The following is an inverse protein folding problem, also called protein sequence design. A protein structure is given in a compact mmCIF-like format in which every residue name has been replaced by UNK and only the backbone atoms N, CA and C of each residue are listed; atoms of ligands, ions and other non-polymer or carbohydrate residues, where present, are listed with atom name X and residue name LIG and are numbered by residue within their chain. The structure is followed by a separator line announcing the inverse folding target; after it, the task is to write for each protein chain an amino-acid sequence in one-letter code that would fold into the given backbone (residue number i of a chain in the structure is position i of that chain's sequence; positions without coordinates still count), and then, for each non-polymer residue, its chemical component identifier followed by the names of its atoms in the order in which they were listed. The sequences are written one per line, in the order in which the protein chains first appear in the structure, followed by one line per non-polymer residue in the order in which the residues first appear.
data_IF_009565671218
#
_entry.id   IF_009565671218
#
_cell.length_a   1.000
_cell.length_b   1.000
_cell.length_c   1.000
_cell.angle_alpha   90.00
_cell.angle_beta   90.00
_cell.angle_gamma   90.00
#
_symmetry.space_group_name_H-M   'P 1'
#
loop_
_entity.id
_entity.type
_entity.pdbx_description
1 polymer ?
#
# COMPACT_ATOMS: atom_id res chain seq x y z
N UNK A 1 -11.78 -31.54 -1.66
CA UNK A 1 -10.63 -32.39 -2.55
C UNK A 1 -9.78 -31.58 -3.39
N UNK A 2 -8.14 -31.68 -3.23
CA UNK A 2 -7.77 -31.17 -3.63
C UNK A 2 -7.57 -30.78 -5.35
N UNK A 3 -7.52 -29.62 -6.21
CA UNK A 3 -7.91 -29.51 -7.51
C UNK A 3 -6.55 -29.54 -8.36
N UNK A 4 -5.69 -28.82 -7.83
CA UNK A 4 -4.22 -28.37 -7.78
C UNK A 4 -3.49 -29.49 -7.92
N UNK A 5 -2.01 -29.61 -8.52
CA UNK A 5 -1.53 -30.55 -8.80
C UNK A 5 0.19 -29.86 -7.59
N UNK A 6 0.14 -29.10 -8.01
CA UNK A 6 1.64 -28.33 -7.74
C UNK A 6 1.93 -28.12 -6.40
N UNK A 7 2.95 -28.83 -5.98
CA UNK A 7 3.13 -28.57 -4.31
C UNK A 7 3.77 -26.94 -3.80
N UNK A 8 4.91 -26.17 -4.70
CA UNK A 8 5.06 -25.49 -5.00
C UNK A 8 4.70 -23.76 -5.52
N UNK A 9 2.99 -23.55 -5.64
CA UNK A 9 2.44 -22.05 -6.13
C UNK A 9 1.63 -21.82 -5.23
N UNK A 10 1.66 -20.92 -4.90
CA UNK A 10 1.04 -19.87 -4.50
C UNK A 10 -0.15 -19.81 -5.18
N UNK A 11 -1.87 -19.72 -4.53
CA UNK A 11 -2.67 -20.31 -5.02
C UNK A 11 -3.53 -18.46 -4.65
N UNK A 12 -4.04 -17.56 -5.30
CA UNK A 12 -5.20 -16.27 -5.06
C UNK A 12 -6.88 -16.15 -5.72
N UNK A 13 -7.64 -15.57 -5.17
CA UNK A 13 -8.42 -15.19 -5.85
C UNK A 13 -9.23 -16.41 -6.68
N UNK A 14 -9.48 -17.23 -5.97
CA UNK A 14 -10.42 -18.53 -6.57
C UNK A 14 -11.95 -17.98 -6.89
N UNK A 15 -12.34 -18.14 -7.72
CA UNK A 15 -13.77 -17.90 -8.48
C UNK A 15 -14.10 -19.14 -9.36
N UNK A 16 -15.41 -19.64 -9.53
CA UNK A 16 -16.60 -20.30 -10.13
C UNK A 16 -16.80 -19.97 -11.52
N UNK A 17 -16.33 -20.51 -12.67
CA UNK A 17 -17.29 -19.98 -14.01
C UNK A 17 -18.63 -19.99 -13.66
N UNK A 18 -18.69 -19.69 -14.50
CA UNK A 18 -20.51 -19.57 -14.95
C UNK A 18 -21.58 -21.14 -14.36
N UNK A 19 -20.91 -21.76 -14.87
CA UNK A 19 -21.03 -22.76 -15.20
C UNK A 19 -20.98 -24.05 -14.27
N UNK A 20 -20.65 -23.24 -13.34
CA UNK A 20 -19.65 -24.17 -12.11
C UNK A 20 -18.82 -25.43 -12.78
N UNK A 21 -18.30 -25.29 -13.77
CA UNK A 21 -17.49 -26.45 -14.13
C UNK A 21 -15.86 -26.25 -13.95
N UNK A 22 -15.39 -25.52 -14.00
CA UNK A 22 -14.34 -24.96 -13.39
C UNK A 22 -14.00 -23.74 -12.60
N UNK A 23 -12.73 -23.87 -11.48
CA UNK A 23 -12.30 -22.90 -10.57
C UNK A 23 -11.30 -22.29 -11.24
N UNK A 24 -11.43 -21.06 -11.66
CA UNK A 24 -10.44 -20.23 -12.32
C UNK A 24 -9.79 -19.33 -10.92
N UNK A 25 -8.20 -19.25 -11.22
CA UNK A 25 -7.36 -18.89 -9.81
C UNK A 25 -6.32 -18.44 -10.18
N UNK A 26 -5.48 -17.26 -9.65
CA UNK A 26 -4.00 -16.67 -9.87
C UNK A 26 -3.13 -17.56 -9.54
N UNK A 27 -2.29 -18.23 -10.22
CA UNK A 27 -1.01 -18.83 -8.74
C UNK A 27 0.21 -18.33 -9.78
N UNK A 28 1.01 -18.21 -8.65
CA UNK A 28 2.23 -17.84 -8.77
C UNK A 28 3.32 -19.19 -9.98
N UNK A 29 4.08 -18.60 -10.53
CA UNK A 29 5.15 -19.61 -11.31
C UNK A 29 6.48 -19.38 -10.74
N UNK A 30 7.25 -20.43 -10.07
CA UNK A 30 8.53 -20.39 -9.79
C UNK A 30 9.26 -21.07 -11.21
N UNK A 31 10.50 -20.53 -10.78
CA UNK A 31 11.34 -19.05 -10.55
C UNK A 31 10.99 -18.08 -10.74
N UNK A 32 9.86 -17.14 -11.38
CA UNK A 32 9.23 -16.10 -11.93
C UNK A 32 8.85 -15.63 -11.04
N UNK A 33 7.98 -15.83 -10.06
CA UNK A 33 7.65 -15.13 -9.00
C UNK A 33 6.41 -14.21 -9.70
N UNK A 34 6.19 -14.64 -10.90
CA UNK A 34 4.86 -14.08 -11.47
C UNK A 34 3.64 -14.59 -11.02
N UNK A 35 2.16 -14.28 -11.26
CA UNK A 35 1.07 -14.70 -11.17
C UNK A 35 0.34 -14.47 -12.61
N UNK A 36 -0.14 -16.37 -12.74
CA UNK A 36 -1.07 -16.29 -14.56
C UNK A 36 -2.47 -16.79 -13.72
N UNK A 37 -2.84 -16.80 -14.30
CA UNK A 37 -4.45 -17.18 -14.09
C UNK A 37 -4.55 -18.71 -15.19
N UNK A 38 -5.04 -19.93 -13.67
CA UNK A 38 -5.05 -21.15 -14.49
C UNK A 38 -6.78 -21.43 -14.32
N UNK A 39 -6.94 -22.03 -14.92
CA UNK A 39 -8.53 -23.35 -14.82
C UNK A 39 -8.38 -24.34 -14.52
N UNK A 40 -8.60 -24.65 -13.29
CA UNK A 40 -8.85 -26.04 -13.32
C UNK A 40 -10.60 -26.86 -12.86
N UNK A 41 -10.96 -27.69 -13.49
CA UNK A 41 -11.93 -28.49 -13.74
C UNK A 41 -12.03 -29.06 -11.90
N UNK A 42 -13.58 -29.02 -11.67
CA UNK A 42 -14.06 -29.26 -10.23
C UNK A 42 -13.82 -30.69 -10.21
N UNK A 43 -13.73 -31.71 -11.30
CA UNK A 43 -13.80 -33.31 -11.12
C UNK A 43 -12.16 -33.33 -10.87
N UNK A 44 -11.21 -32.72 -11.28
CA UNK A 44 -9.68 -32.84 -11.31
C UNK A 44 -9.37 -32.32 -12.75
N UNK A 45 -7.73 -32.86 -12.94
CA UNK A 45 -6.98 -32.55 -14.34
C UNK A 45 -5.99 -31.54 -13.80
N UNK A 46 -5.13 -31.45 -15.06
CA UNK A 46 -3.80 -30.52 -14.86
C UNK A 46 -3.62 -29.27 -14.73
N UNK A 47 -4.90 -28.68 -14.94
CA UNK A 47 -5.39 -27.34 -14.96
C UNK A 47 -5.27 -26.74 -16.64
N UNK A 48 -5.54 -25.43 -17.04
CA UNK A 48 -5.67 -25.17 -18.23
C UNK A 48 -5.33 -23.71 -17.73
N UNK A 49 -4.06 -23.30 -18.64
CA UNK A 49 -3.29 -21.71 -18.29
C UNK A 49 -3.86 -20.79 -19.15
N UNK A 50 -4.37 -19.72 -18.52
CA UNK A 50 -4.94 -19.13 -19.28
C UNK A 50 -4.64 -17.92 -19.72
N UNK A 51 -3.51 -17.23 -19.02
CA UNK A 51 -2.70 -16.03 -19.19
C UNK A 51 -1.17 -16.43 -19.16
N UNK A 52 -0.32 -15.77 -19.93
CA UNK A 52 1.25 -16.18 -19.73
C UNK A 52 1.93 -15.33 -19.61
N UNK A 53 2.84 -15.58 -18.56
CA UNK A 53 3.71 -14.29 -17.81
C UNK A 53 4.85 -13.93 -18.89
N UNK A 54 5.48 -14.61 -19.48
CA UNK A 54 6.37 -15.00 -20.35
C UNK A 54 5.59 -14.85 -22.06
N UNK A 55 5.98 -13.84 -23.25
CA UNK A 55 5.53 -14.00 -24.68
C UNK A 55 6.55 -15.69 -25.08
N UNK A 56 7.77 -15.26 -24.65
CA UNK A 56 9.33 -16.03 -25.17
C UNK A 56 9.95 -16.34 -23.73
N UNK A 57 10.53 -17.63 -24.39
CA UNK A 57 11.17 -18.08 -22.99
C UNK A 57 12.43 -17.26 -22.72
N UNK A 58 12.74 -16.16 -23.19
CA UNK A 58 13.97 -15.29 -22.85
C UNK A 58 13.21 -13.99 -22.36
N UNK A 59 11.72 -13.97 -22.24
CA UNK A 59 11.58 -12.76 -21.80
C UNK A 59 12.22 -12.25 -20.52
N UNK A 60 11.97 -10.49 -20.37
CA UNK A 60 13.56 -10.39 -19.40
C UNK A 60 12.33 -9.78 -18.36
N UNK A 61 12.37 -10.21 -17.34
CA UNK A 61 11.99 -9.62 -16.29
C UNK A 61 11.25 -8.83 -15.81
N UNK A 62 11.31 -7.47 -16.28
CA UNK A 62 10.75 -6.41 -16.55
C UNK A 62 9.67 -6.43 -17.80
N UNK A 63 9.55 -7.45 -18.69
CA UNK A 63 8.50 -7.60 -19.25
C UNK A 63 7.85 -8.50 -19.34
N UNK A 64 7.84 -9.19 -17.96
CA UNK A 64 6.71 -10.34 -18.21
C UNK A 64 5.85 -9.50 -17.22
N UNK A 65 4.29 -10.63 -17.81
CA UNK A 65 2.86 -10.24 -17.61
C UNK A 65 2.13 -10.96 -16.01
N UNK A 66 1.78 -9.86 -15.39
CA UNK A 66 1.45 -10.58 -14.14
C UNK A 66 -0.15 -10.59 -14.13
N UNK A 67 -0.59 -11.61 -14.00
CA UNK A 67 -2.12 -11.24 -13.74
C UNK A 67 -2.90 -11.92 -12.54
N UNK A 68 -4.06 -11.18 -11.93
CA UNK A 68 -4.25 -11.48 -10.48
C UNK A 68 -5.75 -11.01 -9.96
N UNK A 69 -6.39 -11.60 -9.70
CA UNK A 69 -8.03 -11.32 -9.29
C UNK A 69 -8.77 -11.13 -10.47
N UNK A 70 -9.78 -12.64 -10.67
CA UNK A 70 -10.55 -12.47 -11.57
C UNK A 70 -12.05 -12.77 -11.99
N UNK A 71 -12.20 -11.81 -12.44
CA UNK A 71 -14.13 -11.69 -12.79
C UNK A 71 -14.42 -12.27 -13.49
N UNK A 72 -15.55 -12.73 -14.16
CA UNK A 72 -16.48 -12.91 -15.53
C UNK A 72 -16.97 -11.89 -15.87
N UNK A 73 -17.54 -11.72 -17.22
CA UNK A 73 -19.36 -11.01 -17.44
C UNK A 73 -20.12 -12.22 -17.31
N UNK A 74 -21.10 -12.23 -16.94
CA UNK A 74 -22.98 -12.74 -16.67
C UNK A 74 -22.85 -13.48 -18.00
N UNK A 75 -22.04 -13.30 -19.49
CA UNK A 75 -22.18 -13.89 -20.20
C UNK A 75 -20.99 -15.10 -20.98
N UNK A 76 -19.56 -15.05 -20.18
CA UNK A 76 -18.70 -16.00 -19.59
C UNK A 76 -17.81 -15.26 -20.83
N UNK A 77 -18.27 -14.09 -21.41
CA UNK A 77 -17.96 -13.80 -22.85
C UNK A 77 -16.05 -13.49 -22.71
N UNK A 78 -15.73 -12.40 -21.74
CA UNK A 78 -15.30 -11.56 -21.01
C UNK A 78 -14.65 -12.19 -20.11
N UNK A 79 -13.62 -11.43 -19.66
CA UNK A 79 -12.76 -11.98 -18.50
C UNK A 79 -12.16 -10.96 -17.87
N UNK A 80 -12.04 -10.40 -16.81
CA UNK A 80 -11.63 -9.09 -16.07
C UNK A 80 -10.17 -9.35 -14.83
N UNK A 81 -9.47 -8.77 -15.08
CA UNK A 81 -8.46 -9.23 -13.77
C UNK A 81 -7.72 -7.85 -13.78
N UNK A 82 -6.54 -7.61 -12.60
CA UNK A 82 -5.20 -7.05 -12.71
C UNK A 82 -4.38 -7.30 -13.40
N UNK A 83 -3.95 -6.43 -14.31
CA UNK A 83 -2.45 -7.09 -15.55
C UNK A 83 -1.60 -5.66 -15.06
N UNK A 84 -0.33 -6.92 -14.79
CA UNK A 84 0.98 -5.52 -14.78
C UNK A 84 1.92 -6.07 -15.35
N UNK A 85 3.05 -5.16 -15.59
CA UNK A 85 4.57 -5.86 -16.52
C UNK A 85 5.63 -5.83 -15.65
N UNK A 86 6.54 -6.64 -15.49
CA UNK A 86 7.91 -6.43 -14.72
C UNK A 86 7.08 -7.87 -13.65
N UNK A 87 8.41 -7.76 -12.48
CA UNK A 87 8.45 -8.55 -10.97
C UNK A 87 6.97 -8.22 -9.92
N UNK A 88 6.46 -8.95 -9.45
CA UNK A 88 5.39 -9.49 -8.30
C UNK A 88 5.45 -8.02 -7.96
N UNK A 89 4.60 -7.81 -7.48
CA UNK A 89 4.72 -6.15 -6.54
C UNK A 89 3.69 -5.26 -6.29
N UNK A 90 2.90 -4.99 -5.13
CA UNK A 90 2.21 -4.27 -4.72
C UNK A 90 2.19 -2.22 -4.48
N UNK A 91 3.36 -2.45 -4.53
CA UNK A 91 4.35 -0.79 -4.38
C UNK A 91 3.80 -0.02 -5.28
N UNK A 92 3.66 1.47 -5.22
CA UNK A 92 3.40 2.27 -5.75
C UNK A 92 4.18 2.53 -6.74
N UNK A 93 4.50 1.81 -7.60
CA UNK A 93 5.84 2.22 -8.74
C UNK A 93 5.08 1.62 -10.50
N UNK A 94 5.73 2.88 -10.98
CA UNK A 94 5.59 2.04 -12.01
C UNK A 94 6.18 0.83 -12.83
N UNK A 95 5.68 -0.38 -13.81
CA UNK A 95 4.12 0.25 -13.95
C UNK A 95 2.90 0.00 -12.97
N UNK A 96 2.10 0.66 -12.92
CA UNK A 96 0.87 0.26 -12.07
C UNK A 96 0.14 -0.79 -13.08
N UNK A 97 -0.69 -1.35 -11.54
CA UNK A 97 -1.14 -2.25 -11.53
C UNK A 97 -2.79 -1.73 -12.92
N UNK A 98 -3.30 -2.21 -13.54
CA UNK A 98 -4.38 -1.48 -14.47
C UNK A 98 -5.03 -3.44 -15.16
N UNK A 99 -7.20 -2.69 -14.68
CA UNK A 99 -7.56 -4.04 -15.32
C UNK A 99 -7.59 -4.09 -16.72
N UNK A 100 -6.99 -4.96 -16.82
CA UNK A 100 -6.99 -5.95 -18.23
C UNK A 100 -8.70 -6.82 -18.63
N UNK A 101 -9.16 -6.58 -19.78
CA UNK A 101 -10.24 -7.22 -20.10
C UNK A 101 -9.38 -8.40 -21.37
N UNK A 102 -10.47 -9.29 -20.96
CA UNK A 102 -9.96 -10.62 -22.05
C UNK A 102 -11.12 -11.25 -22.92
N UNK A 103 -11.07 -11.14 -23.94
CA UNK A 103 -12.04 -12.12 -24.42
C UNK A 103 -11.62 -13.65 -24.66
N UNK A 104 -12.62 -14.24 -23.86
CA UNK A 104 -12.53 -15.65 -24.13
C UNK A 104 -12.03 -16.74 -25.43
N UNK A 105 -12.90 -16.28 -26.22
CA UNK A 105 -12.84 -16.89 -27.22
C UNK A 105 -11.78 -16.16 -27.80
N UNK A 106 -12.01 -15.57 -28.71
CA UNK A 106 -10.77 -14.83 -29.24
C UNK A 106 -9.27 -14.72 -28.75
N UNK A 107 -9.14 -14.95 -27.55
CA UNK A 107 -7.99 -14.58 -26.40
C UNK A 107 -7.04 -13.28 -26.61
N UNK A 108 -8.14 -12.21 -27.15
CA UNK A 108 -7.52 -10.60 -27.40
C UNK A 108 -7.49 -9.89 -26.10
N UNK A 109 -7.00 -9.01 -25.86
CA UNK A 109 -6.73 -8.89 -24.88
C UNK A 109 -6.71 -6.63 -24.77
N UNK A 110 -6.92 -6.06 -23.67
CA UNK A 110 -7.15 -4.89 -23.80
C UNK A 110 -7.35 -4.21 -22.40
N UNK A 111 -6.21 -3.33 -22.04
CA UNK A 111 -6.10 -2.50 -21.19
C UNK A 111 -7.65 -1.23 -20.60
N UNK A 112 -8.32 -1.78 -19.53
CA UNK A 112 -9.68 -0.69 -19.29
C UNK A 112 -9.64 0.62 -18.78
N UNK A 113 -8.57 0.01 -17.66
CA UNK A 113 -8.20 1.39 -16.81
C UNK A 113 -6.98 1.94 -16.94
N UNK A 114 -6.76 3.65 -16.33
CA UNK A 114 -5.98 3.99 -16.30
C UNK A 114 -5.83 4.84 -14.93
N UNK A 115 -6.09 4.43 -14.12
CA UNK A 115 -5.96 4.53 -12.58
C UNK A 115 -4.86 4.79 -12.04
N UNK A 116 -4.52 5.90 -11.52
CA UNK A 116 -2.93 6.82 -11.10
C UNK A 116 -2.80 5.91 -9.78
N UNK A 117 -3.86 5.55 -8.92
CA UNK A 117 -3.25 4.71 -7.67
C UNK A 117 -3.34 3.26 -8.14
N UNK A 118 -3.29 2.39 -9.05
CA UNK A 118 -3.51 1.27 -9.50
C UNK A 118 -5.15 0.95 -9.60
N UNK A 119 -5.32 -0.45 -10.61
CA UNK A 119 -6.86 -0.87 -10.63
C UNK A 119 -6.51 -2.10 -10.29
N UNK A 120 -6.92 -2.92 -9.29
CA UNK A 120 -6.92 -4.40 -8.91
C UNK A 120 -8.26 -4.84 -7.94
N UNK A 121 -8.69 -5.96 -8.26
CA UNK A 121 -9.51 -6.58 -7.42
C UNK A 121 -11.00 -6.47 -8.20
N UNK A 122 -11.00 -6.54 -9.87
CA UNK A 122 -12.20 -6.19 -10.27
C UNK A 122 -13.23 -7.26 -10.05
N UNK A 123 -14.73 -6.65 -10.01
CA UNK A 123 -15.68 -7.45 -9.74
C UNK A 123 -16.66 -6.55 -10.74
N UNK A 124 -17.53 -7.22 -11.81
CA UNK A 124 -18.52 -6.99 -12.55
C UNK A 124 -19.61 -6.86 -12.43
N UNK A 125 -20.96 -6.62 -12.60
CA UNK A 125 -22.26 -6.29 -11.53
C UNK A 125 -23.10 -7.73 -12.78
N UNK A 126 -24.06 -8.21 -11.86
CA UNK A 126 -24.72 -9.25 -12.51
C UNK A 126 -25.43 -8.76 -14.02
N UNK A 127 -25.51 -7.79 -14.58
CA UNK A 127 -26.13 -7.49 -15.70
C UNK A 127 -25.35 -6.93 -16.20
N UNK A 128 -23.97 -7.36 -16.67
CA UNK A 128 -22.46 -7.01 -16.65
C UNK A 128 -22.46 -6.06 -17.04
N UNK A 129 -23.09 -4.60 -17.20
CA UNK A 129 -22.44 -3.20 -17.14
C UNK A 129 -21.57 -2.27 -16.43
N UNK A 130 -21.53 -2.64 -15.43
CA UNK A 130 -20.11 -2.07 -14.05
C UNK A 130 -19.68 -3.10 -14.03
N UNK A 131 -18.33 -2.48 -13.95
CA UNK A 131 -16.63 -3.13 -13.15
C UNK A 131 -16.70 -1.90 -12.16
N UNK A 132 -16.58 -2.38 -10.71
CA UNK A 132 -16.12 -2.26 -9.37
C UNK A 132 -14.61 -2.84 -9.61
N UNK A 133 -13.81 -1.54 -9.16
CA UNK A 133 -12.26 -1.90 -8.94
C UNK A 133 -11.60 -1.18 -7.53
N UNK A 134 -10.87 -1.52 -7.04
CA UNK A 134 -9.82 -0.59 -5.91
C UNK A 134 -8.93 0.02 -6.54
N UNK A 135 -8.71 1.20 -6.04
CA UNK A 135 -7.51 2.13 -6.72
C UNK A 135 -6.98 3.03 -5.04
N UNK A 136 -6.04 3.03 -5.38
CA UNK A 136 -5.52 3.89 -4.36
C UNK A 136 -4.97 5.59 -4.28
N UNK A 137 -5.71 6.42 -3.48
CA UNK A 137 -5.69 7.74 -3.77
C UNK A 137 -4.85 8.26 -2.42
N UNK A 138 -4.07 8.73 -2.02
CA UNK A 138 -3.32 9.67 -1.14
C UNK A 138 -2.83 8.44 -0.59
N UNK A 139 -3.00 8.04 0.68
CA UNK A 139 -2.60 7.13 1.67
C UNK A 139 -3.59 6.18 2.07
N UNK A 140 -4.31 6.25 1.26
CA UNK A 140 -6.34 5.19 1.61
C UNK A 140 -6.14 4.56 0.74
N UNK A 141 -7.23 3.45 0.43
CA UNK A 141 -7.74 2.70 -1.03
C UNK A 141 -9.11 2.82 -0.54
N UNK A 142 -9.42 3.17 -1.91
CA UNK A 142 -11.02 3.34 -2.06
C UNK A 142 -11.51 2.20 -3.26
N UNK A 143 -12.78 2.31 -3.61
CA UNK A 143 -13.49 1.78 -4.78
C UNK A 143 -14.05 2.97 -5.55
N UNK A 144 -13.69 2.55 -7.14
CA UNK A 144 -14.21 3.04 -8.29
C UNK A 144 -15.10 2.22 -9.02
N UNK A 145 -16.23 2.83 -9.59
CA UNK A 145 -16.97 2.34 -10.97
C UNK A 145 -16.80 2.72 -11.96
N UNK A 146 -16.85 1.85 -12.96
CA UNK A 146 -16.80 2.15 -14.38
C UNK A 146 -17.75 1.39 -14.77
N UNK A 147 -18.84 2.35 -15.72
CA UNK A 147 -19.70 1.75 -16.54
C UNK A 147 -18.19 1.26 -17.95
N UNK A 148 -19.06 0.03 -18.32
CA UNK A 148 -18.03 -0.73 -19.62
C UNK A 148 -19.13 -0.46 -20.99
N UNK A 149 -19.76 0.02 -20.97
CA UNK A 149 -20.77 0.82 -22.12
C UNK A 149 -19.95 2.30 -22.45
N UNK A 150 -19.93 2.91 -21.61
CA UNK A 150 -19.31 4.41 -22.03
C UNK A 150 -18.35 4.84 -21.42
N UNK A 151 -17.29 3.66 -20.74
CA UNK A 151 -16.21 3.47 -19.94
C UNK A 151 -16.50 5.17 -19.02
N UNK A 152 -17.46 5.61 -18.51
CA UNK A 152 -17.72 6.52 -17.40
C UNK A 152 -16.87 6.19 -16.61
N UNK A 153 -16.08 6.52 -15.16
CA UNK A 153 -15.58 6.34 -13.95
C UNK A 153 -15.30 6.96 -12.72
N UNK A 154 -16.10 6.92 -11.56
CA UNK A 154 -16.15 7.42 -10.87
C UNK A 154 -15.91 6.93 -9.48
N UNK A 155 -15.61 7.45 -7.94
CA UNK A 155 -15.98 6.71 -6.90
C UNK A 155 -16.93 6.56 -6.43
N UNK A 156 -16.60 5.17 -6.04
CA UNK A 156 -18.25 4.30 -5.68
C UNK A 156 -18.35 5.03 -3.79
N UNK A 157 -16.82 4.53 -3.13
CA UNK A 157 -16.32 4.22 -2.23
C UNK A 157 -15.04 5.02 -1.51
N UNK A 158 -14.79 5.87 -0.97
CA UNK A 158 -13.30 6.07 -0.26
C UNK A 158 -13.62 6.94 0.55
N UNK A 159 -12.78 6.56 1.86
CA UNK A 159 -11.86 5.85 1.63
C UNK A 159 -12.99 4.19 2.32
N UNK A 160 -11.95 2.59 1.74
CA UNK A 160 -12.48 1.65 2.82
C UNK A 160 -11.13 0.91 3.27
N UNK A 161 -10.27 1.41 3.19
CA UNK A 161 -8.92 0.77 4.43
C UNK A 161 -7.62 1.84 3.83
N UNK A 162 -6.95 2.06 4.80
CA UNK A 162 -5.58 2.79 5.04
C UNK A 162 -4.73 2.01 3.49
N UNK A 163 -3.82 2.50 3.13
CA UNK A 163 -3.48 1.47 2.29
C UNK A 163 -2.08 0.79 2.69
N UNK A 164 -2.87 -0.80 2.65
CA UNK A 164 -1.86 -1.82 2.61
C UNK A 164 -1.39 -2.79 1.51
N UNK A 165 -1.25 -1.73 0.46
CA UNK A 165 -0.74 -2.58 -0.70
C UNK A 165 0.73 -3.38 -1.19
N UNK A 166 1.11 -2.93 0.07
CA UNK A 166 2.75 -3.58 0.63
C UNK A 166 2.64 -4.55 1.26
N UNK A 167 1.66 -4.92 1.58
CA UNK A 167 1.49 -6.29 2.43
C UNK A 167 1.70 -7.77 1.78
N UNK A 168 2.68 -8.18 1.76
CA UNK A 168 3.15 -9.45 1.67
C UNK A 168 2.04 -10.98 1.97
N UNK A 169 1.77 -10.68 3.11
CA UNK A 169 0.65 -11.56 3.43
C UNK A 169 -0.76 -12.00 2.97
N UNK A 170 -1.33 -10.87 2.33
CA UNK A 170 -2.77 -10.98 1.53
C UNK A 170 -2.16 -11.07 -0.27
N UNK A 171 -2.27 -11.61 -0.60
CA UNK A 171 -1.72 -11.37 -2.51
C UNK A 171 -3.14 -10.80 -3.23
N UNK A 172 -4.59 -10.38 -2.04
CA UNK A 172 -5.47 -9.60 -2.78
C UNK A 172 -5.88 -8.87 -1.67
N UNK A 173 -5.21 -8.03 -1.60
CA UNK A 173 -4.90 -6.76 -0.25
C UNK A 173 -5.84 -5.73 -0.34
N UNK A 174 -7.43 -6.02 -0.60
CA UNK A 174 -8.55 -5.06 -0.42
C UNK A 174 -9.44 -6.23 -0.05
N UNK A 175 -10.12 -5.88 1.02
CA UNK A 175 -11.33 -5.98 1.32
C UNK A 175 -12.35 -6.50 0.59
N UNK A 176 -12.52 -7.53 0.94
CA UNK A 176 -14.01 -8.44 0.00
C UNK A 176 -15.15 -7.15 -0.19
N UNK A 177 -15.71 -7.66 -1.57
CA UNK A 177 -16.77 -6.77 -2.23
C UNK A 177 -17.60 -7.66 -2.85
N UNK A 178 -18.85 -7.64 -3.28
CA UNK A 178 -19.79 -8.50 -4.43
C UNK A 178 -20.89 -7.18 -4.51
N UNK A 179 -21.47 -7.61 -5.54
CA UNK A 179 -22.63 -7.11 -5.93
C UNK A 179 -24.08 -7.86 -5.46
N UNK A 180 -24.68 -7.24 -5.19
CA UNK A 180 -26.13 -7.96 -4.70
C UNK A 180 -27.06 -8.91 -5.84
N UNK A 181 -27.28 -9.96 -6.19
CA UNK A 181 -27.75 -10.65 -6.87
C UNK A 181 -28.56 -9.71 -7.76
N UNK A 182 -29.58 -9.13 -7.84
CA UNK A 182 -30.28 -8.17 -8.23
C UNK A 182 -29.31 -6.58 -9.04
N UNK A 183 -28.31 -6.48 -8.47
CA UNK A 183 -27.21 -5.44 -9.11
C UNK A 183 -27.41 -4.33 -8.62
N UNK A 184 -28.20 -4.09 -7.70
CA UNK A 184 -29.14 -2.93 -7.37
C UNK A 184 -27.76 -1.96 -6.19
N UNK A 185 -27.21 -3.07 -5.34
CA UNK A 185 -26.20 -3.00 -4.16
C UNK A 185 -24.64 -3.44 -4.41
N UNK A 186 -23.67 -2.56 -3.79
CA UNK A 186 -22.69 -3.46 -3.63
C UNK A 186 -22.51 -3.90 -1.88
N UNK A 187 -22.03 -4.71 -1.43
CA UNK A 187 -21.05 -4.79 -0.21
C UNK A 187 -20.59 -5.30 -0.15
N UNK A 188 -19.41 -4.51 0.98
CA UNK A 188 -18.20 -3.90 1.06
C UNK A 188 -18.13 -4.20 2.70
N UNK A 189 -16.80 -4.66 2.74
CA UNK A 189 -16.13 -4.96 4.47
C UNK A 189 -15.56 -3.14 4.71
N UNK A 190 -15.74 -2.88 5.50
CA UNK A 190 -14.73 -1.35 6.16
C UNK A 190 -14.58 -1.38 7.57
N UNK A 191 -13.75 -0.46 7.95
CA UNK A 191 -13.73 -0.33 9.74
C UNK A 191 -14.11 -2.03 10.31
N UNK A 192 -13.74 -3.02 9.62
CA UNK A 192 -14.55 -4.55 10.58
C UNK A 192 -15.42 -4.50 10.57
N UNK A 193 -16.45 -4.24 9.91
CA UNK A 193 -17.41 -3.92 10.04
C UNK A 193 -18.34 -4.80 8.54
N UNK A 194 -19.61 -4.92 8.11
CA UNK A 194 -19.81 -5.04 6.72
C UNK A 194 -20.81 -4.06 6.28
N UNK A 195 -20.83 -3.27 5.50
CA UNK A 195 -21.38 -2.06 4.51
C UNK A 195 -22.68 -2.72 2.95
N UNK A 196 -23.24 -1.95 2.99
CA UNK A 196 -24.07 -2.16 1.91
C UNK A 196 -24.63 -0.36 0.93
N UNK A 197 -23.81 -0.24 -0.27
CA UNK A 197 -24.01 0.91 -0.87
C UNK A 197 -24.88 0.89 -2.45
N UNK A 198 -26.01 1.58 -2.40
CA UNK A 198 -26.99 1.84 -3.51
C UNK A 198 -26.37 2.02 -4.40
N UNK A 199 -26.04 1.82 -5.50
CA UNK A 199 -25.57 2.45 -7.09
C UNK A 199 -26.19 3.17 -7.45
N UNK A 200 -27.56 3.80 -6.86
CA UNK A 200 -27.69 4.76 -7.53
C UNK A 200 -28.31 5.86 -6.90
N UNK A 201 -28.32 5.68 -5.42
CA UNK A 201 -28.03 6.68 -4.29
C UNK A 201 -27.15 7.34 -4.18
N UNK A 202 -26.12 6.13 -3.99
CA UNK A 202 -24.66 6.34 -3.24
C UNK A 202 -25.16 6.50 -1.59
N UNK A 203 -26.28 5.71 -1.27
CA UNK A 203 -26.30 5.91 0.26
C UNK A 203 -25.69 4.44 0.88
N UNK A 204 -24.98 4.83 1.78
CA UNK A 204 -24.34 3.50 2.55
C UNK A 204 -24.83 3.12 3.82
N UNK A 205 -25.20 2.23 3.97
CA UNK A 205 -26.14 1.34 5.33
C UNK A 205 -24.80 0.30 5.71
N UNK A 206 -24.64 0.29 6.93
CA UNK A 206 -24.33 -0.54 7.94
C UNK A 206 -24.86 -1.80 7.81
N UNK A 207 -24.47 -3.00 8.04
CA UNK A 207 -25.02 -4.34 7.90
C UNK A 207 -24.41 -5.35 9.62
N UNK A 208 -25.38 -5.19 10.77
CA UNK A 208 -25.04 -5.58 11.75
C UNK A 208 -25.33 -7.01 11.82
N UNK A 209 -23.71 -7.22 12.68
CA UNK A 209 -23.61 -8.80 12.53
C UNK A 209 -23.12 -9.24 14.19
N UNK A 210 -23.44 -9.88 14.53
CA UNK A 210 -22.67 -10.38 15.80
C UNK A 210 -21.67 -12.08 15.58
N UNK A 211 -20.51 -12.14 16.04
CA UNK A 211 -20.29 -13.67 16.53
C UNK A 211 -20.27 -14.42 17.43
N UNK A 212 -20.00 -15.26 17.96
CA UNK A 212 -19.65 -15.68 19.40
C UNK A 212 -18.19 -16.86 18.99
N UNK A 213 -17.27 -16.66 19.60
CA UNK A 213 -15.87 -16.83 19.33
C UNK A 213 -15.70 -17.26 20.99
N UNK A 214 -15.40 -18.74 21.00
CA UNK A 214 -14.97 -19.59 22.00
C UNK A 214 -13.60 -20.05 21.18
N UNK A 215 -12.09 -19.96 21.78
CA UNK A 215 -11.04 -19.57 21.54
C UNK A 215 -10.29 -20.08 22.86
N UNK A 216 -9.97 -21.63 22.77
CA UNK A 216 -8.73 -21.76 23.72
C UNK A 216 -7.09 -21.22 23.45
N UNK A 217 -7.37 -20.19 24.27
CA UNK A 217 -6.04 -19.22 24.70
C UNK A 217 -4.94 -20.56 25.22
N UNK A 218 -3.74 -20.26 24.40
CA UNK A 218 -2.81 -21.72 24.80
C UNK A 218 -1.86 -20.42 26.22
N UNK A 219 -0.58 -20.59 26.78
CA UNK A 219 -0.27 -20.42 27.86
C UNK A 219 0.42 -18.72 27.31
N UNK A 220 0.20 -17.73 28.17
CA UNK A 220 0.44 -16.83 27.92
C UNK A 220 1.94 -16.44 28.12
N UNK A 221 2.50 -16.36 27.02
CA UNK A 221 4.12 -15.78 27.03
C UNK A 221 4.05 -14.30 27.24
N UNK A 222 4.60 -14.44 28.44
CA UNK A 222 4.72 -13.06 29.09
C UNK A 222 6.57 -13.50 29.31
N UNK A 223 6.80 -11.90 28.85
CA UNK A 223 8.59 -11.67 29.17
C UNK A 223 8.65 -10.90 30.44
N UNK A 224 9.02 -11.06 31.31
CA UNK A 224 9.09 -9.87 32.27
C UNK A 224 9.97 -8.83 31.66
N UNK A 225 9.64 -7.28 30.99
CA UNK A 225 10.32 -6.49 31.27
C UNK A 225 10.50 -6.12 32.47
N UNK A 226 12.15 -5.27 32.88
CA UNK A 226 12.15 -4.70 33.44
C UNK A 226 12.18 -3.26 32.80
N UNK A 227 11.13 -2.57 33.47
CA UNK A 227 10.76 -0.89 32.47
C UNK A 227 12.02 -0.46 33.39
N UNK A 228 13.34 0.38 32.91
CA UNK A 228 14.22 1.38 34.07
C UNK A 228 13.55 2.49 33.74
N UNK A 229 13.71 2.82 35.24
CA UNK A 229 12.87 4.28 35.66
C UNK A 229 14.32 5.21 35.54
N UNK A 230 15.55 4.66 35.14
CA UNK A 230 16.60 5.35 34.85
C UNK A 230 16.34 6.73 33.62
N UNK A 231 17.61 7.45 33.59
CA UNK A 231 18.11 8.23 32.49
C UNK A 231 17.52 7.41 30.92
N UNK A 232 16.80 7.95 29.97
CA UNK A 232 16.59 7.14 28.45
C UNK A 232 18.18 7.51 27.98
N UNK A 233 18.93 6.63 28.03
CA UNK A 233 20.21 6.58 26.76
C UNK A 233 20.01 6.65 25.33
N UNK A 234 20.27 7.76 24.57
CA UNK A 234 20.29 7.45 22.96
C UNK A 234 21.15 6.65 22.42
N UNK A 235 20.76 5.79 21.84
CA UNK A 235 21.11 4.77 20.45
C UNK A 235 21.82 5.13 19.61
N UNK A 236 20.88 6.24 19.16
CA UNK A 236 21.06 6.36 17.73
C UNK A 236 21.08 8.61 17.87
N UNK A 237 22.42 8.65 17.47
CA UNK A 237 22.56 9.97 17.13
C UNK A 237 23.16 10.07 15.68
N UNK A 238 22.29 11.05 14.97
CA UNK A 238 22.35 11.18 13.76
C UNK A 238 22.86 12.75 13.41
N UNK A 239 23.32 12.97 12.20
CA UNK A 239 24.03 14.17 11.90
C UNK A 239 24.61 14.96 12.18
N UNK A 240 25.86 14.49 12.68
CA UNK A 240 27.29 15.15 13.93
C UNK A 240 27.71 16.06 13.26
N UNK A 241 27.41 17.42 13.58
CA UNK A 241 28.24 18.64 12.42
C UNK A 241 29.20 19.37 13.68
N UNK A 242 30.22 19.17 13.57
CA UNK A 242 31.63 20.02 14.37
C UNK A 242 31.20 21.25 14.18
N UNK A 243 31.51 22.43 15.38
CA UNK A 243 31.47 23.45 15.25
C UNK A 243 32.56 24.36 14.57
N UNK A 244 32.60 25.35 13.55
CA UNK A 244 34.09 25.76 13.13
C UNK A 244 35.30 25.98 13.84
N UNK A 245 34.69 26.59 15.14
CA UNK A 245 36.26 26.36 16.32
C UNK A 245 36.70 24.90 16.69
N UNK A 246 35.64 24.14 16.65
CA UNK A 246 36.18 22.93 17.04
C UNK A 246 35.54 21.99 18.41
N UNK A 247 35.23 23.28 18.83
CA UNK A 247 35.05 23.12 20.65
C UNK A 247 33.49 22.69 20.84
N UNK A 248 32.40 22.27 20.01
CA UNK A 248 31.83 21.42 20.16
C UNK A 248 30.83 21.00 18.85
N UNK A 249 30.22 20.18 19.44
CA UNK A 249 29.36 19.32 18.57
C UNK A 249 27.71 19.01 18.49
N UNK A 250 26.81 19.54 17.28
CA UNK A 250 25.86 19.58 17.34
C UNK A 250 25.13 18.17 16.42
N UNK A 251 24.22 17.44 17.09
CA UNK A 251 23.92 16.38 16.45
C UNK A 251 22.07 16.49 16.52
N UNK A 252 21.32 15.13 15.93
CA UNK A 252 20.05 14.93 16.33
C UNK A 252 20.32 13.66 16.80
N UNK A 253 19.03 13.62 17.94
CA UNK A 253 18.72 12.75 18.80
C UNK A 253 17.57 12.66 18.97
N UNK A 254 16.62 11.70 19.87
CA UNK A 254 15.27 11.80 20.36
C UNK A 254 14.46 12.67 19.67
N UNK A 255 14.42 13.02 17.81
CA UNK A 255 13.93 13.91 17.05
C UNK A 255 14.13 15.27 17.39
N UNK A 256 14.99 15.43 18.47
CA UNK A 256 15.53 16.80 18.86
C UNK A 256 17.57 17.05 18.52
N UNK A 257 17.34 18.43 18.39
CA UNK A 257 18.71 19.17 18.49
C UNK A 257 19.62 19.18 19.61
N UNK A 258 20.31 18.47 19.63
CA UNK A 258 21.62 18.44 20.88
C UNK A 258 22.88 19.69 21.08
N UNK A 259 23.19 20.45 21.61
CA UNK A 259 24.19 20.72 21.49
C UNK A 259 25.15 20.38 22.59
N UNK A 260 26.57 19.16 21.86
CA UNK A 260 27.87 19.22 23.14
C UNK A 260 28.72 19.93 23.36
N UNK A 261 29.65 19.77 24.23
CA UNK A 261 30.56 20.28 23.86
C UNK A 261 31.76 18.94 23.99
N UNK A 262 32.55 19.55 23.09
CA UNK A 262 33.62 17.78 22.59
C UNK A 262 34.16 17.07 23.75
N UNK A 263 35.02 18.39 24.72
CA UNK A 263 36.09 18.00 25.92
C UNK A 263 35.59 17.21 27.02
N UNK A 264 34.25 18.21 27.49
CA UNK A 264 33.68 17.62 28.64
C UNK A 264 32.52 16.58 28.30
N UNK A 265 32.13 16.71 27.17
CA UNK A 265 30.71 16.39 26.92
C UNK A 265 29.77 16.58 27.60
N UNK A 266 29.11 17.65 28.27
CA UNK A 266 28.59 18.18 28.61
C UNK A 266 27.50 18.81 27.21
N UNK A 267 25.89 18.65 27.68
CA UNK A 267 25.13 18.41 26.39
C UNK A 267 23.70 19.61 26.75
N UNK A 268 23.22 19.95 26.22
CA UNK A 268 21.79 20.77 26.02
C UNK A 268 21.38 20.36 24.83
N UNK A 269 20.03 20.87 24.85
CA UNK A 269 18.95 21.05 24.06
C UNK A 269 19.23 22.32 23.16
N UNK A 270 19.19 22.38 22.06
CA UNK A 270 19.03 23.36 21.24
C UNK A 270 17.98 24.71 21.34
N UNK A 271 16.56 23.81 21.24
CA UNK A 271 15.30 24.03 21.17
C UNK A 271 14.52 23.62 22.47
N UNK A 272 13.32 24.42 22.48
CA UNK A 272 12.11 23.88 23.31
C UNK A 272 11.29 23.38 22.32
N UNK A 273 11.36 23.37 20.66
CA UNK A 273 9.97 22.61 19.69
C UNK A 273 9.82 21.71 20.20
N UNK A 274 8.56 20.82 19.88
CA UNK A 274 8.09 19.67 20.04
C UNK A 274 8.07 19.12 18.42
N UNK A 275 8.39 19.70 17.58
CA UNK A 275 8.99 19.06 15.77
C UNK A 275 9.71 18.42 16.03
N UNK A 276 9.39 17.05 15.15
CA UNK A 276 10.94 16.65 14.64
C UNK A 276 11.97 17.48 14.22
N UNK A 277 13.34 17.42 14.57
CA UNK A 277 14.66 18.53 14.45
C UNK A 277 15.57 17.44 13.75
N UNK A 278 16.04 18.08 12.47
CA UNK A 278 16.90 17.08 11.84
C UNK A 278 17.98 17.48 10.91
N UNK A 279 19.21 17.40 10.57
CA UNK A 279 19.86 17.68 9.47
C UNK A 279 20.91 19.22 9.84
N UNK A 280 21.34 19.31 10.89
CA UNK A 280 21.97 20.95 11.82
C UNK A 280 23.12 20.91 10.40
N UNK A 281 23.52 22.53 10.42
CA UNK A 281 24.57 22.85 9.93
C UNK A 281 25.22 24.60 10.52
N UNK A 282 26.51 24.43 10.82
CA UNK A 282 26.66 25.68 11.16
C UNK A 282 26.95 26.71 10.46
N UNK A 283 26.81 27.93 10.87
CA UNK A 283 27.31 29.09 9.98
C UNK A 283 28.78 29.56 10.31
N UNK A 284 29.50 29.94 9.25
CA UNK A 284 30.81 30.00 8.88
C UNK A 284 31.68 30.56 10.45
N UNK A 285 31.03 31.39 11.11
CA UNK A 285 30.82 32.40 12.15
C UNK A 285 30.53 31.84 13.80
N UNK A 286 30.55 30.22 13.87
CA UNK A 286 30.00 29.60 14.48
C UNK A 286 28.90 29.89 15.21
N UNK A 287 28.04 31.45 15.23
CA UNK A 287 26.79 31.64 16.05
C UNK A 287 25.43 31.16 15.83
N UNK A 288 25.17 30.37 14.61
CA UNK A 288 23.84 30.36 14.05
C UNK A 288 24.16 28.32 13.67
N UNK A 289 22.92 28.16 13.95
CA UNK A 289 22.30 26.66 13.28
C UNK A 289 21.10 27.24 12.40
N UNK A 290 21.62 26.75 11.70
CA UNK A 290 20.17 25.79 10.27
C UNK A 290 19.85 24.73 10.48
N UNK A 291 18.50 23.90 10.36
CA UNK A 291 18.00 23.06 10.72
C UNK A 291 16.89 22.45 10.08
N UNK A 292 16.49 21.02 9.52
CA UNK A 292 14.78 21.17 9.39
C UNK A 292 14.24 20.22 9.97
N UNK A 293 12.72 20.87 10.30
CA UNK A 293 11.73 19.91 10.75
C UNK A 293 10.91 19.33 9.96
N UNK A 294 10.47 17.70 10.52
CA UNK A 294 9.91 17.10 9.89
C UNK A 294 8.71 16.53 10.89
N UNK A 295 7.17 16.93 10.11
CA UNK A 295 5.89 16.80 11.09
C UNK A 295 5.16 16.49 9.77
N UNK A 296 3.84 15.26 10.39
CA UNK A 296 3.48 14.76 9.58
C UNK A 296 2.78 15.26 8.00
N UNK A 297 2.56 16.50 7.53
CA UNK A 297 2.16 16.87 6.79
C UNK A 297 3.50 17.48 5.54
N UNK A 298 4.73 18.29 6.09
CA UNK A 298 5.33 18.60 5.37
C UNK A 298 6.54 19.06 6.43
N UNK A 299 7.33 19.79 6.11
CA UNK A 299 8.85 20.31 6.95
C UNK A 299 9.13 21.82 6.76
N UNK A 300 9.84 22.30 7.57
CA UNK A 300 10.38 23.86 7.14
C UNK A 300 12.24 24.06 7.17
N UNK A 301 12.82 24.80 6.58
CA UNK A 301 14.37 25.50 7.14
C UNK A 301 14.08 26.08 8.14
N UNK A 302 14.82 26.09 8.99
CA UNK A 302 14.57 27.28 10.49
C UNK A 302 16.45 26.96 10.79
N UNK A 303 16.60 28.63 11.44
CA UNK A 303 17.58 29.35 11.76
C UNK A 303 17.39 29.61 13.11
N UNK A 304 18.68 29.18 14.31
CA UNK A 304 18.41 29.21 15.34
C UNK A 304 19.86 29.90 16.16
N UNK A 305 19.92 30.53 17.17
CA UNK A 305 21.36 30.87 17.73
C UNK A 305 21.98 29.24 18.21
N UNK A 306 22.89 29.12 18.07
CA UNK A 306 23.95 28.00 18.51
C UNK A 306 23.77 28.09 20.20
N UNK A 307 24.24 29.23 20.36
CA UNK A 307 24.26 29.13 22.22
C UNK A 307 23.02 30.26 22.79
N UNK A 308 22.88 29.71 23.70
CA UNK A 308 21.23 30.18 24.54
C UNK A 308 20.27 30.18 24.27
N UNK A 309 19.38 29.67 24.77
CA UNK A 309 17.68 29.69 24.61
C UNK A 309 17.24 31.21 23.98
N UNK A 310 17.69 30.67 22.44
CA UNK A 310 16.69 31.76 21.20
C UNK A 310 15.51 31.31 20.70
N UNK A 311 14.46 31.74 20.55
CA UNK A 311 13.20 31.39 19.45
C UNK A 311 13.61 31.05 18.12
N UNK A 312 13.43 29.94 17.56
CA UNK A 312 13.84 29.83 16.05
C UNK A 312 12.79 30.39 14.98
N UNK A 313 13.96 30.64 14.31
CA UNK A 313 13.31 31.78 12.93
C UNK A 313 12.92 31.03 11.70
N UNK A 314 11.60 30.55 11.05
CA UNK A 314 11.17 29.86 10.10
C UNK A 314 12.03 30.68 8.84
N UNK A 315 12.68 30.20 8.16
CA UNK A 315 13.29 30.80 6.55
C UNK A 315 11.89 30.37 5.38
N UNK A 316 11.61 29.40 5.66
CA UNK A 316 11.14 29.20 4.44
C UNK A 316 9.11 29.29 4.47
N UNK A 317 8.64 29.56 3.47
CA UNK A 317 7.41 30.26 3.48
C UNK A 317 6.24 28.47 3.34
N UNK A 318 6.89 28.04 2.01
CA UNK A 318 6.36 26.67 1.61
C UNK A 318 6.47 25.92 2.60
N UNK A 319 5.37 24.89 2.92
CA UNK A 319 5.80 23.66 3.38
C UNK A 319 6.66 22.58 2.48
N UNK A 320 7.35 21.70 3.17
CA UNK A 320 7.81 21.04 1.94
C UNK A 320 8.77 19.83 2.77
N UNK A 321 9.19 18.72 2.04
CA UNK A 321 10.08 17.82 2.56
C UNK A 321 11.88 18.67 2.41
N UNK A 322 11.83 18.96 3.06
CA UNK A 322 13.69 19.81 2.99
C UNK A 322 14.74 18.68 3.80
N UNK A 323 15.61 18.92 3.37
CA UNK A 323 16.81 17.81 3.35
C UNK A 323 18.72 19.17 3.16
N UNK A 324 19.57 18.68 4.42
CA UNK A 324 20.77 19.26 4.29
C UNK A 324 20.73 20.46 4.11
N UNK A 325 20.61 21.50 4.93
CA UNK A 325 20.32 23.09 4.63
C UNK A 325 22.06 23.09 5.13
N UNK A 326 22.59 24.31 4.21
CA UNK A 326 23.63 24.93 4.54
C UNK A 326 23.60 26.35 4.62
N UNK A 327 24.41 26.68 5.27
CA UNK A 327 24.94 28.45 4.98
C UNK A 327 25.09 29.02 3.83
#
# INVERSE_FOLDING_TARGET
KQLSKSNNGQYASPIFTNDGHYVIVSQTTWPQRTFEIWMYHVNGGSGIQVTKSKEKENTPGNQRKNALGVTLSPDGKYMYYANRKGGFSYNAKFPMWQIARRNMVTGEEDVITRAEGSGIKPKVSPDGKFLVYGTRYKTQTGLRIRNLENGNDEWLVYPIIRDDQESRFTRDVLPTYDFTPNGRELIFTKDGGFHRINLKTKTIKSIDFSVEVNLDMGPTLSFPYEISDGPIESRIIMDPVLSPNGEKIVFSTFMHLYLADVESGEHERVTKSKRGEFHPSWSPDGRYLVYVTWEAGAGHIWKVRAQGQSTPKKLTKTPAFYANPVF
#
